data_IF_550165585832
#
_entry.id   IF_550165585832
#
_cell.length_a   1.000
_cell.length_b   1.000
_cell.length_c   1.000
_cell.angle_alpha   90.00
_cell.angle_beta   90.00
_cell.angle_gamma   90.00
#
_symmetry.space_group_name_H-M   'P 1'
#
loop_
_entity.id
_entity.type
_entity.pdbx_description
1 polymer ?
#
# COMPACT_ATOMS: atom_id res chain seq x y z
N UNK A 1 -29.43 23.32 3.47
CA UNK A 1 -28.32 22.64 3.77
C UNK A 1 -27.89 23.77 2.31
N UNK A 2 -26.80 24.27 2.47
CA UNK A 2 -26.08 24.68 1.25
C UNK A 2 -25.70 23.82 0.31
N UNK A 3 -24.35 23.76 -0.85
CA UNK A 3 -23.75 22.76 -1.65
C UNK A 3 -22.39 23.03 -0.71
N UNK A 4 -22.06 23.90 -0.07
CA UNK A 4 -20.74 23.75 0.32
C UNK A 4 -20.91 23.06 1.41
N UNK A 5 -21.74 23.04 2.78
CA UNK A 5 -22.20 22.31 3.43
C UNK A 5 -22.44 20.71 3.16
N UNK A 6 -22.64 20.19 2.07
CA UNK A 6 -23.03 19.23 1.50
C UNK A 6 -21.05 18.42 1.09
N UNK A 7 -20.94 19.19 0.25
CA UNK A 7 -19.37 18.93 0.27
C UNK A 7 -18.32 18.77 1.42
N UNK A 8 -18.64 19.53 2.13
CA UNK A 8 -17.90 19.47 3.94
C UNK A 8 -18.04 18.14 4.31
N UNK A 9 -19.42 17.86 4.56
CA UNK A 9 -19.97 16.62 4.98
C UNK A 9 -19.64 15.34 4.37
N UNK A 10 -19.40 15.26 2.55
CA UNK A 10 -19.10 14.34 2.01
C UNK A 10 -17.85 14.01 1.79
N UNK A 11 -16.47 15.53 1.66
CA UNK A 11 -15.21 14.85 2.17
C UNK A 11 -14.94 14.47 3.67
N UNK A 12 -15.22 14.81 4.45
CA UNK A 12 -15.17 14.23 5.76
C UNK A 12 -15.71 12.44 5.95
N UNK A 13 -16.72 12.65 5.21
CA UNK A 13 -17.20 10.86 5.27
C UNK A 13 -15.90 9.99 4.31
N UNK A 14 -15.25 10.87 3.29
CA UNK A 14 -14.43 10.11 2.25
C UNK A 14 -13.64 9.83 2.82
N UNK A 15 -12.95 10.97 3.48
CA UNK A 15 -11.92 10.41 4.57
C UNK A 15 -11.69 9.37 5.76
N UNK A 16 -13.33 9.47 6.31
CA UNK A 16 -13.36 8.34 7.50
C UNK A 16 -12.97 7.28 6.72
N UNK A 17 -13.88 6.53 5.54
CA UNK A 17 -13.90 5.79 4.82
C UNK A 17 -12.40 5.15 4.24
N UNK A 18 -11.74 5.94 4.03
CA UNK A 18 -10.61 5.89 3.78
C UNK A 18 -9.68 4.85 4.52
N UNK A 19 -9.64 6.25 5.82
CA UNK A 19 -9.11 5.49 7.07
C UNK A 19 -9.58 4.21 7.50
N UNK A 20 -10.42 3.90 7.03
CA UNK A 20 -11.35 2.48 8.22
C UNK A 20 -11.20 1.73 6.90
N UNK A 21 -10.51 1.74 5.94
CA UNK A 21 -10.38 0.58 4.72
C UNK A 21 -8.69 0.51 5.19
N UNK A 22 -7.62 1.72 5.23
CA UNK A 22 -6.30 1.70 5.29
C UNK A 22 -6.22 0.68 6.63
N UNK A 23 -6.82 0.90 7.58
CA UNK A 23 -6.87 0.20 8.89
C UNK A 23 -6.91 -1.27 8.63
N UNK A 24 -8.56 -1.61 8.16
CA UNK A 24 -8.59 -3.06 8.01
C UNK A 24 -7.46 -3.41 7.22
N UNK A 25 -7.10 -2.86 6.35
CA UNK A 25 -6.04 -3.64 5.60
C UNK A 25 -4.83 -4.00 6.20
N UNK A 26 -4.70 -3.54 7.36
CA UNK A 26 -3.25 -3.42 8.02
C UNK A 26 -3.73 -4.35 8.91
N UNK A 27 -4.68 -4.61 9.87
CA UNK A 27 -5.05 -5.58 10.64
C UNK A 27 -5.30 -6.77 10.00
N UNK A 28 -5.71 -6.73 8.70
CA UNK A 28 -6.39 -7.98 7.86
C UNK A 28 -4.58 -8.88 7.48
N UNK A 29 -3.86 -8.03 6.86
CA UNK A 29 -2.44 -8.39 6.65
C UNK A 29 -1.30 -9.10 7.68
N UNK A 30 -1.27 -7.99 8.61
CA UNK A 30 -0.97 -8.86 10.51
C UNK A 30 -1.28 -10.05 10.91
N UNK A 31 -2.91 -10.49 10.67
CA UNK A 31 -3.16 -12.09 10.75
C UNK A 31 -2.70 -12.79 9.79
N UNK A 32 -3.21 -11.96 8.83
CA UNK A 32 -2.20 -13.45 7.73
C UNK A 32 -0.83 -13.27 7.99
N UNK A 33 -0.06 -12.83 8.29
CA UNK A 33 0.96 -13.29 8.97
C UNK A 33 1.44 -13.62 9.95
N UNK A 34 0.10 -13.58 10.99
CA UNK A 34 0.95 -14.25 12.26
C UNK A 34 0.34 -16.37 12.22
N UNK A 35 -0.62 -16.41 10.84
CA UNK A 35 -1.01 -17.87 10.71
C UNK A 35 0.05 -18.80 10.66
N UNK A 36 1.19 -18.64 9.91
CA UNK A 36 2.31 -19.46 9.47
C UNK A 36 2.79 -20.27 10.99
N UNK A 37 3.25 -19.07 11.64
CA UNK A 37 3.83 -18.56 13.07
C UNK A 37 2.92 -19.85 14.26
N UNK A 38 1.92 -19.06 14.22
CA UNK A 38 0.37 -19.90 15.18
C UNK A 38 0.32 -21.35 14.89
N UNK A 39 0.13 -21.70 13.38
CA UNK A 39 0.43 -22.61 12.96
C UNK A 39 1.25 -23.99 13.48
N UNK A 40 2.66 -23.05 13.45
CA UNK A 40 3.68 -24.24 13.76
C UNK A 40 4.09 -24.01 15.39
N UNK A 41 3.50 -22.97 15.81
CA UNK A 41 3.46 -22.99 17.55
C UNK A 41 2.36 -24.27 17.95
N UNK A 42 1.29 -24.34 17.55
CA UNK A 42 0.37 -25.25 17.89
C UNK A 42 0.81 -27.07 17.34
N UNK A 43 1.89 -27.12 16.72
CA UNK A 43 2.61 -28.21 16.34
C UNK A 43 1.23 -28.96 14.99
N UNK A 44 0.42 -28.10 14.36
CA UNK A 44 -0.24 -28.44 13.63
C UNK A 44 0.74 -28.75 11.85
N UNK A 45 0.24 -29.58 11.24
CA UNK A 45 0.58 -30.09 9.38
C UNK A 45 0.30 -29.05 8.81
N UNK A 46 0.90 -29.24 7.91
CA UNK A 46 1.43 -27.91 6.91
C UNK A 46 0.09 -28.16 6.11
N UNK A 47 -0.72 -29.00 5.92
CA UNK A 47 -2.25 -29.03 5.48
C UNK A 47 -3.29 -28.46 6.39
N UNK A 48 -2.99 -28.29 7.63
CA UNK A 48 -3.66 -27.82 8.73
C UNK A 48 -4.14 -26.41 8.46
N UNK A 49 -5.50 -25.79 8.54
CA UNK A 49 -5.25 -24.94 8.97
C UNK A 49 -5.46 -23.79 7.03
N UNK A 50 -5.08 -24.53 6.13
CA UNK A 50 -5.00 -23.90 4.45
C UNK A 50 -6.57 -22.94 4.27
N UNK A 51 -7.40 -23.56 4.63
CA UNK A 51 -8.97 -22.67 4.93
C UNK A 51 -8.49 -21.38 5.14
N UNK A 52 -7.92 -21.28 6.59
CA UNK A 52 -7.70 -19.63 7.30
C UNK A 52 -6.40 -19.32 6.44
N UNK A 53 -5.35 -19.50 5.74
CA UNK A 53 -4.79 -19.11 4.53
C UNK A 53 -5.47 -18.67 3.71
N UNK A 54 -5.94 -19.52 3.09
CA UNK A 54 -6.69 -18.60 1.94
C UNK A 54 -7.67 -17.57 2.33
N UNK A 55 -8.56 -17.60 3.09
CA UNK A 55 -9.51 -16.49 3.76
C UNK A 55 -8.59 -15.54 3.94
N UNK A 56 -7.89 -15.30 4.53
CA UNK A 56 -7.01 -14.36 4.93
C UNK A 56 -6.51 -13.57 3.81
N UNK A 57 -5.92 -14.60 3.06
CA UNK A 57 -4.98 -13.69 1.42
C UNK A 57 -6.47 -13.26 0.66
N UNK A 58 -7.74 -13.80 0.66
CA UNK A 58 -8.60 -13.80 0.09
C UNK A 58 -9.27 -12.27 0.51
N UNK A 59 -9.16 -11.87 1.99
CA UNK A 59 -9.87 -10.68 2.64
C UNK A 59 -8.44 -9.44 2.40
N UNK A 60 -7.18 -9.88 2.59
CA UNK A 60 -6.23 -8.48 2.06
C UNK A 60 -6.63 -8.27 0.70
N UNK A 61 -6.84 -9.42 -0.29
CA UNK A 61 -6.82 -8.72 -1.81
C UNK A 61 -8.15 -8.32 -1.76
N UNK A 62 -9.14 -8.38 -1.06
CA UNK A 62 -10.55 -7.51 -1.58
C UNK A 62 -10.41 -6.09 -0.85
N UNK A 63 -9.90 -6.32 0.26
CA UNK A 63 -9.50 -4.81 1.17
C UNK A 63 -8.86 -3.77 -0.23
N UNK A 64 -7.40 -4.36 -0.59
CA UNK A 64 -6.92 -3.71 -1.68
C UNK A 64 -7.50 -3.22 -2.75
N UNK A 65 -8.45 -4.03 -3.38
CA UNK A 65 -9.28 -3.94 -4.41
C UNK A 65 -10.55 -2.72 -3.69
N UNK A 66 -10.98 -2.72 -2.64
CA UNK A 66 -11.88 -1.63 -2.10
C UNK A 66 -11.25 -0.41 -1.64
N UNK A 67 -10.02 -0.26 -1.47
CA UNK A 67 -9.22 0.77 -1.35
C UNK A 67 -8.68 2.05 -3.13
N UNK A 68 -8.62 0.47 -3.80
CA UNK A 68 -8.96 1.23 -5.36
C UNK A 68 -9.72 2.40 -5.62
N UNK A 69 -10.94 1.03 -5.66
CA UNK A 69 -12.60 2.30 -5.54
C UNK A 69 -12.58 2.95 -4.85
N UNK A 70 -12.04 3.36 -3.61
CA UNK A 70 -12.05 4.60 -2.96
C UNK A 70 -11.02 5.93 -3.55
N UNK A 71 -10.04 5.26 -3.96
CA UNK A 71 -9.24 6.00 -4.58
C UNK A 71 -9.79 7.21 -5.98
N UNK A 72 -10.46 5.72 -6.36
CA UNK A 72 -11.21 6.61 -7.80
C UNK A 72 -12.67 7.67 -7.83
N UNK A 73 -13.01 7.25 -5.99
CA UNK A 73 -14.41 7.50 -5.56
C UNK A 73 -13.78 9.02 -5.21
N UNK A 74 -12.72 9.41 -4.92
CA UNK A 74 -12.01 10.51 -4.74
C UNK A 74 -11.82 11.44 -5.89
N UNK A 75 -10.91 10.99 -6.82
CA UNK A 75 -10.77 11.45 -7.81
C UNK A 75 -11.99 11.99 -8.46
N UNK A 76 -12.98 11.49 -8.16
CA UNK A 76 -14.63 11.72 -9.23
C UNK A 76 -15.05 13.20 -8.16
N UNK A 77 -15.00 12.64 -6.95
CA UNK A 77 -15.61 13.72 -5.97
C UNK A 77 -14.90 15.12 -6.14
N UNK A 78 -13.66 15.02 -6.75
CA UNK A 78 -12.78 16.26 -6.68
C UNK A 78 -12.81 16.78 -7.84
N UNK A 79 -13.33 15.99 -8.80
CA UNK A 79 -13.37 16.76 -10.19
C UNK A 79 -14.98 17.20 -10.04
N UNK A 80 -15.78 16.60 -9.12
CA UNK A 80 -17.50 17.59 -9.34
C UNK A 80 -17.40 18.24 -8.40
N UNK A 81 -16.85 18.32 -7.35
CA UNK A 81 -16.22 19.55 -6.55
C UNK A 81 -15.58 20.75 -7.35
N UNK A 82 -14.91 20.41 -8.29
CA UNK A 82 -14.09 21.62 -8.99
C UNK A 82 -15.26 21.93 -10.33
N UNK A 83 -15.86 21.44 -10.58
CA UNK A 83 -16.97 21.96 -11.64
C UNK A 83 -18.25 22.71 -11.09
N UNK A 84 -18.11 22.36 -9.45
CA UNK A 84 -18.94 23.45 -8.77
C UNK A 84 -18.49 24.36 -8.19
N UNK A 85 -17.38 24.54 -8.37
CA UNK A 85 -16.64 25.91 -7.59
C UNK A 85 -16.84 25.51 -6.31
N UNK A 86 -16.45 24.34 -5.93
CA UNK A 86 -16.07 23.96 -4.29
C UNK A 86 -14.73 23.24 -4.40
N UNK A 87 -13.75 23.97 -4.75
CA UNK A 87 -12.24 23.74 -5.02
C UNK A 87 -11.15 23.79 -3.73
N UNK A 88 -11.98 24.61 -2.72
CA UNK A 88 -11.46 24.20 -1.46
C UNK A 88 -11.60 22.85 -0.81
N UNK A 89 -12.39 22.10 -1.63
CA UNK A 89 -13.06 21.26 -0.91
C UNK A 89 -12.42 19.81 -1.66
N UNK A 90 -12.02 20.18 -2.54
CA UNK A 90 -11.44 19.10 -3.59
C UNK A 90 -10.02 18.55 -3.10
N UNK A 91 -9.17 19.57 -2.24
CA UNK A 91 -7.83 19.06 -1.76
C UNK A 91 -7.99 18.76 -0.32
N UNK A 92 -8.35 17.21 -0.50
CA UNK A 92 -8.04 16.37 0.67
C UNK A 92 -6.40 16.52 1.20
N UNK A 93 -6.26 15.91 2.70
CA UNK A 93 -5.14 16.22 3.23
C UNK A 93 -3.81 15.34 2.21
N UNK A 94 -4.33 14.82 1.09
CA UNK A 94 -2.99 14.29 0.43
C UNK A 94 -2.25 15.02 -0.60
N UNK A 95 -3.62 16.14 -0.78
CA UNK A 95 -3.14 17.40 -1.69
C UNK A 95 -2.05 18.32 -1.04
N UNK A 96 -1.09 18.15 -0.30
CA UNK A 96 -0.38 19.54 0.48
C UNK A 96 0.56 19.99 -0.60
N UNK A 97 0.64 21.48 -1.03
CA UNK A 97 0.98 22.20 -1.86
C UNK A 97 2.70 22.20 -1.56
N UNK A 98 3.21 20.61 -1.54
CA UNK A 98 5.05 20.69 -1.01
C UNK A 98 5.29 18.87 -1.46
N UNK A 99 4.33 18.12 -1.94
CA UNK A 99 4.81 16.99 -2.08
C UNK A 99 4.76 16.93 -3.80
N UNK A 100 4.78 18.11 -4.49
CA UNK A 100 5.54 18.70 -5.77
C UNK A 100 7.41 17.76 -5.85
N UNK A 101 8.21 16.75 -6.13
CA UNK A 101 8.93 16.03 -5.83
C UNK A 101 9.76 17.39 -6.46
N UNK A 102 10.75 17.99 -5.96
CA UNK A 102 11.71 18.97 -6.47
C UNK A 102 11.88 19.00 -8.23
N UNK A 103 10.81 19.95 -8.72
CA UNK A 103 11.55 19.53 -10.28
C UNK A 103 13.34 20.25 -10.77
N UNK A 104 14.06 19.25 -10.54
CA UNK A 104 15.21 18.94 -10.12
C UNK A 104 15.47 20.56 -11.93
N UNK A 105 15.39 21.79 -11.46
CA UNK A 105 16.16 22.68 -12.50
C UNK A 105 17.71 22.30 -12.86
N UNK A 106 17.75 22.33 -13.38
CA UNK A 106 19.27 22.74 -13.93
C UNK A 106 20.49 21.70 -14.26
N UNK A 107 20.79 21.30 -15.11
CA UNK A 107 21.80 20.59 -15.85
C UNK A 107 22.60 20.27 -14.86
N UNK A 108 23.29 18.91 -14.71
CA UNK A 108 24.33 18.74 -13.92
C UNK A 108 25.09 17.01 -15.16
N UNK A 109 25.67 17.21 -16.04
CA UNK A 109 26.37 15.81 -16.27
C UNK A 109 26.90 14.97 -15.61
N UNK A 110 26.31 14.13 -14.55
CA UNK A 110 27.17 13.09 -13.33
C UNK A 110 26.66 11.57 -13.99
N UNK A 111 27.78 11.08 -13.94
CA UNK A 111 27.14 9.36 -14.46
C UNK A 111 26.61 8.71 -13.20
N UNK A 112 25.46 7.84 -13.61
CA UNK A 112 24.94 7.23 -12.50
C UNK A 112 25.80 6.25 -12.00
N UNK A 113 25.12 6.74 -10.80
CA UNK A 113 26.43 5.21 -10.46
C UNK A 113 25.20 4.88 -8.73
N UNK A 114 24.36 5.13 -8.67
CA UNK A 114 23.06 4.59 -8.05
C UNK A 114 22.38 3.01 -7.95
N UNK A 115 22.10 3.05 -9.08
CA UNK A 115 21.60 1.36 -9.59
C UNK A 115 22.26 0.37 -9.87
N UNK A 116 23.56 0.53 -9.75
CA UNK A 116 24.72 -0.60 -9.87
C UNK A 116 24.85 -0.81 -8.23
N UNK A 117 25.05 -0.18 -7.46
CA UNK A 117 25.07 -0.59 -6.22
C UNK A 117 24.37 -1.64 -5.25
N UNK A 118 23.30 -1.34 -5.22
CA UNK A 118 22.27 -1.94 -4.53
C UNK A 118 21.96 -3.10 -5.49
N UNK A 119 21.83 -3.28 -6.62
CA UNK A 119 22.06 -4.71 -7.36
C UNK A 119 23.33 -5.76 -6.91
N UNK A 120 24.39 -4.84 -7.07
CA UNK A 120 25.45 -5.63 -6.38
C UNK A 120 25.94 -6.03 -4.88
N UNK A 121 25.07 -5.58 -4.16
CA UNK A 121 24.84 -5.71 -2.82
C UNK A 121 24.20 -7.07 -2.48
N UNK A 122 23.08 -6.75 -3.48
CA UNK A 122 21.95 -7.82 -3.23
C UNK A 122 22.44 -8.98 -3.94
N UNK A 123 23.35 -9.56 -4.96
CA UNK A 123 23.85 -10.40 -5.72
C UNK A 123 25.02 -10.80 -4.60
N UNK A 124 25.81 -10.14 -3.73
CA UNK A 124 27.07 -10.84 -2.97
C UNK A 124 26.32 -11.23 -1.93
N UNK A 125 24.88 -10.85 -1.05
CA UNK A 125 24.53 -11.59 -0.02
C UNK A 125 24.13 -12.99 0.08
N UNK A 126 23.74 -13.14 -1.72
CA UNK A 126 22.81 -14.38 -1.81
C UNK A 126 24.14 -15.14 -1.63
N UNK A 127 24.82 -14.76 -2.99
CA UNK A 127 25.82 -15.25 -2.93
C UNK A 127 26.77 -16.32 -1.96
N UNK A 128 26.80 -15.36 -1.01
CA UNK A 128 27.51 -16.18 0.86
C UNK A 128 26.92 -16.70 1.73
N UNK A 129 25.61 -16.83 1.24
CA UNK A 129 24.55 -18.06 2.46
C UNK A 129 23.86 -19.17 1.85
N UNK A 130 24.59 -19.63 0.77
CA UNK A 130 24.35 -21.04 0.50
C UNK A 130 25.94 -21.64 0.53
N UNK A 131 26.01 -23.08 1.50
CA UNK A 131 26.97 -23.27 1.54
C UNK A 131 26.65 -24.43 0.41
N UNK A 132 27.83 -24.83 -0.56
CA UNK A 132 27.53 -25.49 -1.46
C UNK A 132 27.77 -26.95 -1.09
N UNK A 133 26.94 -27.72 -0.78
CA UNK A 133 26.84 -29.09 -0.74
C UNK A 133 26.95 -30.30 -1.72
N UNK A 134 28.73 -29.91 -2.12
CA UNK A 134 28.79 -30.95 -3.25
C UNK A 134 29.18 -32.40 -1.93
N UNK A 135 28.33 -33.08 -2.17
CA UNK A 135 29.25 -34.73 -1.93
C UNK A 135 27.80 -35.83 -0.99
N UNK A 136 27.69 -36.46 -2.16
CA UNK A 136 27.59 -37.94 -2.37
C UNK A 136 27.53 -38.83 -2.86
N UNK A 137 28.67 -39.63 -3.31
CA UNK A 137 28.44 -40.86 -4.00
C UNK A 137 27.45 -41.77 -3.59
#
# INVERSE_FOLDING_TARGET
MTRQSIGETLAVRLYAAETAIDLALAETATLAAMLPSARADAYLSAVTGQRAFDGAAGAVSALSAARSHMVQTHTALAALARKLGLDALAVGPIDKPGDTPPIGGGGGDGPGVHQDMVNKALTDTVNKTLPYTAELC
#
